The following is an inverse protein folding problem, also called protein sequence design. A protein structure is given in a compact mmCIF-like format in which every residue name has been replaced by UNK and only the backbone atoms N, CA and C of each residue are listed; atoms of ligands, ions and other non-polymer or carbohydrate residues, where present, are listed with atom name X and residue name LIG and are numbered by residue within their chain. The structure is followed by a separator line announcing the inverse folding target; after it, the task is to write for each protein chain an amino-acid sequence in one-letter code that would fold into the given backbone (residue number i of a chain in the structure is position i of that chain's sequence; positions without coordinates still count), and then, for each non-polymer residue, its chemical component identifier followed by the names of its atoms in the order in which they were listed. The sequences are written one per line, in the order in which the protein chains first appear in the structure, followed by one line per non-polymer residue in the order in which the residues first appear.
data_IF_582517211985
#
_entry.id   IF_582517211985
#
_cell.length_a   1.000
_cell.length_b   1.000
_cell.length_c   1.000
_cell.angle_alpha   90.00
_cell.angle_beta   90.00
_cell.angle_gamma   90.00
#
_symmetry.space_group_name_H-M   'P 1'
#
loop_
_entity.id
_entity.type
_entity.pdbx_description
1 polymer ?
#
# COMPACT_ATOMS: atom_id res chain seq x y z
N UNK A 1 6.79 3.34 6.71
CA UNK A 1 6.20 1.89 6.16
C UNK A 1 4.66 1.68 6.78
N UNK A 2 3.37 1.24 6.02
CA UNK A 2 2.35 1.07 6.44
C UNK A 2 1.85 -0.46 6.49
N UNK A 3 1.16 -1.07 7.32
CA UNK A 3 0.27 -1.66 7.22
C UNK A 3 -0.83 -2.24 6.92
N UNK A 4 -1.15 -2.64 5.60
CA UNK A 4 -2.08 -2.93 4.64
C UNK A 4 -2.74 -4.60 5.13
N UNK A 5 -3.98 -4.51 5.43
CA UNK A 5 -4.42 -5.55 5.57
C UNK A 5 -5.48 -5.55 3.96
N UNK A 6 -5.12 -6.78 3.33
CA UNK A 6 -5.64 -7.36 2.17
C UNK A 6 -6.90 -7.93 2.45
N UNK A 7 -8.24 -7.89 1.68
CA UNK A 7 -9.32 -8.75 1.77
C UNK A 7 -9.08 -10.12 2.13
N UNK A 8 -8.06 -10.65 1.58
CA UNK A 8 -8.02 -12.02 1.77
C UNK A 8 -7.33 -12.36 3.25
N UNK A 9 -7.21 -11.33 4.17
CA UNK A 9 -6.53 -11.64 5.82
C UNK A 9 -5.03 -11.33 5.89
N UNK A 10 -4.58 -11.08 4.46
CA UNK A 10 -2.68 -10.84 4.56
C UNK A 10 -2.00 -9.94 4.67
N UNK A 11 -1.53 -9.76 6.10
CA UNK A 11 -1.03 -8.78 6.09
C UNK A 11 -0.17 -8.30 5.77
N UNK A 12 0.28 -7.28 4.51
CA UNK A 12 1.53 -7.02 3.95
C UNK A 12 2.27 -5.51 4.48
N UNK A 13 3.78 -5.86 4.53
CA UNK A 13 4.50 -4.09 4.77
C UNK A 13 4.07 -3.39 3.57
N UNK A 14 4.04 -2.41 3.23
CA UNK A 14 3.52 -1.90 2.20
C UNK A 14 5.06 -0.63 2.13
N UNK A 15 5.35 -0.12 1.40
CA UNK A 15 6.26 1.19 1.57
C UNK A 15 5.15 2.25 0.41
N UNK A 16 5.31 3.43 0.64
CA UNK A 16 4.78 4.54 -0.37
C UNK A 16 5.28 4.26 -1.63
N UNK A 17 4.87 4.72 -2.87
CA UNK A 17 5.50 4.73 -4.51
C UNK A 17 6.21 6.49 -4.55
N UNK A 18 7.49 6.47 -4.64
CA UNK A 18 7.84 8.02 -4.79
C UNK A 18 7.15 9.22 -5.52
N UNK A 19 6.26 8.51 -6.44
CA UNK A 19 5.04 9.23 -6.92
C UNK A 19 4.02 10.00 -6.16
N UNK A 20 3.47 9.02 -5.04
CA UNK A 20 2.75 9.65 -4.02
C UNK A 20 3.25 10.31 -3.40
N UNK A 21 4.64 10.66 -3.35
CA UNK A 21 5.45 11.44 -1.85
C UNK A 21 5.51 12.53 -2.60
N UNK A 22 5.96 12.62 -3.86
CA UNK A 22 5.28 14.01 -4.57
C UNK A 22 4.06 14.51 -4.75
N UNK A 23 3.11 13.82 -4.77
CA UNK A 23 1.83 14.30 -4.78
C UNK A 23 1.01 14.68 -3.45
N UNK A 24 2.24 14.48 -2.44
CA UNK A 24 1.68 14.70 -1.38
C UNK A 24 0.41 13.91 -0.35
N UNK A 25 0.06 12.76 -1.30
CA UNK A 25 -0.70 11.72 -0.68
C UNK A 25 -0.61 11.59 0.59
N UNK A 26 -1.31 11.96 1.50
CA UNK A 26 -1.31 11.14 3.16
C UNK A 26 -2.10 10.06 2.73
N UNK A 27 -1.53 8.80 3.62
CA UNK A 27 -2.29 7.57 3.64
C UNK A 27 -2.92 7.82 5.41
N UNK A 28 -4.43 7.52 5.51
CA UNK A 28 -4.75 7.57 6.71
C UNK A 28 -5.12 5.81 7.18
N UNK A 29 -5.43 6.00 8.67
CA UNK A 29 -5.57 4.37 8.70
C UNK A 29 -7.20 4.43 8.48
N UNK A 30 -7.82 3.32 7.43
CA UNK A 30 -9.20 3.58 6.91
C UNK A 30 -8.91 3.58 5.96
N UNK A 31 -8.22 4.26 5.09
CA UNK A 31 -8.20 4.50 3.62
C UNK A 31 -8.30 3.06 2.82
N UNK A 32 -8.80 3.51 1.70
CA UNK A 32 -8.69 2.26 0.39
C UNK A 32 -7.85 2.44 -0.31
N UNK A 33 -6.50 1.88 -0.67
CA UNK A 33 -5.18 1.74 -0.94
C UNK A 33 -4.95 0.33 -2.16
N UNK A 34 -4.79 0.94 -3.29
CA UNK A 34 -4.27 -0.36 -4.15
C UNK A 34 -2.57 -0.50 -3.95
N UNK A 35 -2.39 -2.06 -3.75
CA UNK A 35 -1.45 -2.46 -3.69
C UNK A 35 -0.38 -3.22 -4.83
N UNK A 36 0.31 -2.90 -5.41
CA UNK A 36 1.46 -3.96 -5.91
C UNK A 36 2.25 -5.20 -4.90
N UNK A 37 1.67 -6.44 -5.24
CA UNK A 37 2.89 -7.35 -4.41
C UNK A 37 3.74 -7.71 -5.00
N UNK A 38 4.89 -8.08 -4.93
CA UNK A 38 5.98 -8.65 -5.63
C UNK A 38 5.59 -10.37 -5.50
N UNK A 39 5.55 -10.74 -6.86
CA UNK A 39 5.14 -12.34 -6.67
C UNK A 39 6.09 -12.90 -6.15
N UNK A 40 7.32 -12.36 -5.69
CA UNK A 40 8.45 -13.48 -5.12
C UNK A 40 7.80 -13.73 -3.54
N UNK A 41 7.65 -12.53 -2.81
CA UNK A 41 7.50 -12.02 -1.67
C UNK A 41 5.75 -11.55 -1.29
N UNK A 42 4.75 -12.31 -0.88
CA UNK A 42 3.61 -11.56 -0.51
C UNK A 42 3.60 -11.15 1.02
N UNK A 43 4.84 -10.74 1.37
CA UNK A 43 4.74 -10.10 2.55
C UNK A 43 5.06 -8.32 2.30
N UNK A 44 5.18 -8.15 1.10
CA UNK A 44 6.40 -7.09 1.12
C UNK A 44 5.09 -6.38 -0.25
N UNK A 45 4.97 -5.23 -0.16
CA UNK A 45 3.86 -4.38 -0.80
C UNK A 45 4.63 -3.31 -1.35
N UNK A 46 4.06 -2.22 -2.83
CA UNK A 46 4.33 -1.23 -3.21
C UNK A 46 3.03 -0.19 -3.27
N UNK A 47 2.42 1.05 -2.72
CA UNK A 47 1.08 1.71 -2.54
C UNK A 47 1.06 2.44 -3.92
N UNK A 48 0.48 2.04 -4.56
CA UNK A 48 0.46 3.00 -6.06
C UNK A 48 -0.46 3.73 -5.75
N UNK A 49 -1.99 3.38 -5.68
CA UNK A 49 -3.03 4.39 -5.28
C UNK A 49 -3.81 4.29 -4.35
N UNK A 50 -4.33 5.72 -3.87
CA UNK A 50 -5.00 5.56 -2.92
C UNK A 50 -6.72 5.85 -3.34
N UNK A 51 -7.73 4.73 -4.11
CA UNK A 51 -9.15 5.39 -4.17
C UNK A 51 -9.38 6.23 -3.07
N UNK A 52 -10.08 7.21 -3.58
CA UNK A 52 -11.26 8.21 -3.19
C UNK A 52 -12.75 7.54 -2.41
#
# INVERSE_FOLDING_TARGET
MFRVELENGHKVLAHISGKMRMHYIRILPGDKVTVELSPYDLTKGRITYRKK
#
